data_IF_074557975176
#
_entry.id   IF_074557975176
#
_cell.length_a   1.000
_cell.length_b   1.000
_cell.length_c   1.000
_cell.angle_alpha   90.00
_cell.angle_beta   90.00
_cell.angle_gamma   90.00
#
_symmetry.space_group_name_H-M   'P 1'
#
loop_
_entity.id
_entity.type
_entity.pdbx_description
1 polymer ?
#
# COMPACT_ATOMS: atom_id res chain seq x y z
N UNK A 1 -5.02 21.92 16.09
CA UNK A 1 -4.35 21.96 15.45
C UNK A 1 -3.55 20.39 16.34
N UNK A 2 -3.07 19.37 15.37
CA UNK A 2 -2.49 18.46 15.89
C UNK A 2 -1.01 18.76 16.09
N UNK A 3 -0.39 18.18 17.20
CA UNK A 3 0.87 18.52 17.08
C UNK A 3 1.78 17.27 16.42
N UNK A 4 2.68 17.65 15.64
CA UNK A 4 2.86 16.46 14.56
C UNK A 4 4.60 16.73 14.46
N UNK A 5 5.20 16.13 16.33
CA UNK A 5 6.18 16.14 17.19
C UNK A 5 5.92 14.86 17.80
N UNK A 6 7.24 14.04 18.25
CA UNK A 6 7.88 12.87 18.70
C UNK A 6 7.13 12.12 17.24
N UNK A 7 7.91 11.81 16.79
CA UNK A 7 8.48 10.54 15.39
C UNK A 7 8.10 9.28 15.84
N UNK A 8 7.25 8.74 15.55
CA UNK A 8 7.33 7.05 16.26
C UNK A 8 7.37 6.24 15.43
N UNK A 9 8.18 4.90 15.28
CA UNK A 9 7.41 3.79 14.07
C UNK A 9 7.42 2.58 15.11
N UNK A 10 6.45 1.38 14.62
CA UNK A 10 6.53 0.27 14.98
C UNK A 10 6.24 -0.77 13.50
N UNK A 11 7.29 -1.51 13.95
CA UNK A 11 7.62 -2.86 13.20
C UNK A 11 7.19 -4.27 13.74
N UNK A 12 6.38 -4.89 12.98
CA UNK A 12 5.61 -6.44 13.54
C UNK A 12 6.35 -7.10 12.18
N UNK A 13 7.23 -8.45 13.05
CA UNK A 13 8.01 -9.05 11.76
C UNK A 13 7.77 -10.43 12.16
N UNK A 14 7.03 -11.30 11.01
CA UNK A 14 6.63 -12.55 11.29
C UNK A 14 7.87 -13.60 11.82
N UNK A 15 7.61 -14.22 12.75
CA UNK A 15 9.03 -15.20 12.76
C UNK A 15 8.23 -16.62 12.42
N UNK A 16 9.40 -17.64 12.07
CA UNK A 16 8.63 -19.09 11.81
C UNK A 16 9.55 -19.50 13.30
N UNK A 17 9.12 -20.07 14.17
CA UNK A 17 9.95 -20.80 15.25
C UNK A 17 9.24 -22.27 15.80
N UNK A 18 10.05 -23.04 15.94
CA UNK A 18 9.83 -24.99 16.00
C UNK A 18 9.44 -24.83 17.32
N UNK A 19 8.44 -25.44 16.77
CA UNK A 19 7.44 -26.20 17.97
C UNK A 19 7.24 -27.55 18.29
N UNK A 20 6.96 -28.11 19.15
CA UNK A 20 6.47 -29.28 19.25
C UNK A 20 5.17 -29.98 18.08
N UNK A 21 5.51 -30.90 17.48
CA UNK A 21 4.44 -31.02 16.56
C UNK A 21 4.39 -30.16 14.99
N UNK A 22 5.15 -29.06 14.80
CA UNK A 22 5.11 -28.35 13.90
C UNK A 22 6.02 -27.31 14.02
N UNK A 23 5.85 -26.21 13.19
CA UNK A 23 6.32 -24.73 13.10
C UNK A 23 5.05 -23.79 13.50
N UNK A 24 5.42 -22.86 14.90
CA UNK A 24 4.49 -21.72 15.25
C UNK A 24 5.00 -20.25 14.50
N UNK A 25 3.96 -19.98 14.22
CA UNK A 25 4.40 -17.81 13.71
C UNK A 25 4.35 -17.61 14.82
N UNK A 26 5.22 -16.96 14.74
CA UNK A 26 5.30 -15.49 16.61
C UNK A 26 5.91 -14.27 15.53
N UNK A 27 5.48 -13.40 16.27
CA UNK A 27 5.57 -11.77 16.01
C UNK A 27 6.81 -10.95 16.99
N UNK A 28 7.75 -10.77 15.79
CA UNK A 28 8.77 -9.92 16.85
C UNK A 28 8.37 -8.55 16.74
N UNK A 29 8.02 -7.57 17.78
CA UNK A 29 7.47 -6.60 17.62
C UNK A 29 8.88 -5.43 17.80
N UNK A 30 9.25 -4.27 17.38
CA UNK A 30 10.57 -3.27 17.37
C UNK A 30 10.04 -1.99 17.22
N UNK A 31 9.96 -1.74 18.50
CA UNK A 31 9.80 -0.38 18.79
C UNK A 31 11.28 0.48 19.59
N UNK A 32 12.22 1.50 19.88
CA UNK A 32 12.35 2.43 20.31
C UNK A 32 14.05 2.55 19.23
N UNK A 33 14.05 1.11 18.62
CA UNK A 33 14.81 1.59 17.58
C UNK A 33 15.11 2.45 16.44
N UNK A 34 16.00 2.57 15.88
CA UNK A 34 16.27 3.40 14.51
C UNK A 34 15.50 3.05 13.34
N UNK A 35 14.40 3.14 12.98
CA UNK A 35 14.12 2.24 11.74
C UNK A 35 14.10 3.46 10.59
N UNK A 36 14.66 3.14 8.94
CA UNK A 36 14.87 4.47 8.21
C UNK A 36 13.78 3.58 7.32
N UNK A 37 12.91 3.88 6.41
CA UNK A 37 11.97 3.46 5.41
C UNK A 37 11.69 4.05 4.15
N UNK A 38 11.37 3.52 2.75
CA UNK A 38 10.79 4.35 1.97
C UNK A 38 9.92 3.74 1.19
N UNK A 39 8.35 3.90 1.31
CA UNK A 39 7.62 3.43 0.56
C UNK A 39 6.36 3.60 -0.56
N UNK A 40 6.70 2.91 -1.41
CA UNK A 40 5.39 3.62 -2.60
C UNK A 40 4.92 2.65 -2.94
N UNK A 41 3.81 3.63 -2.93
CA UNK A 41 2.49 3.26 -3.82
C UNK A 41 1.33 3.59 -4.61
N UNK A 42 0.65 2.88 -5.21
CA UNK A 42 0.13 3.38 -6.56
C UNK A 42 -0.94 2.81 -6.35
N UNK A 43 -1.76 3.50 -7.81
CA UNK A 43 -3.31 2.94 -8.32
C UNK A 43 -2.82 1.94 -9.21
N UNK A 44 -1.95 1.73 -9.45
CA UNK A 44 -1.37 0.80 -11.09
C UNK A 44 -1.91 -0.51 -10.24
N UNK A 45 -1.65 -1.29 -11.29
CA UNK A 45 -2.27 -2.70 -10.82
C UNK A 45 -0.67 -3.90 -10.64
N UNK A 46 0.32 -3.11 -10.45
CA UNK A 46 1.71 -3.35 -10.10
C UNK A 46 1.68 -3.62 -8.11
N UNK A 47 2.81 -4.07 -7.81
CA UNK A 47 2.77 -4.57 -6.33
C UNK A 47 3.49 -2.91 -5.80
N UNK A 48 2.55 -2.64 -4.80
CA UNK A 48 3.28 -1.84 -3.90
C UNK A 48 5.06 -2.10 -3.64
N UNK A 49 5.77 -1.36 -3.47
CA UNK A 49 7.31 -1.87 -2.48
C UNK A 49 7.45 -0.93 -1.68
N UNK A 50 7.99 -1.48 -0.90
CA UNK A 50 9.22 -0.78 0.36
C UNK A 50 10.21 -1.34 0.81
N UNK A 51 10.89 -0.41 0.84
CA UNK A 51 12.26 -0.69 1.56
C UNK A 51 12.50 -0.15 2.92
N UNK A 52 12.52 -1.40 3.79
CA UNK A 52 12.78 -0.39 5.59
C UNK A 52 14.21 -1.38 6.06
N UNK A 53 15.06 -0.40 6.88
CA UNK A 53 15.97 -0.82 7.42
C UNK A 53 15.77 -0.48 9.20
N UNK A 54 16.17 -1.67 9.84
CA UNK A 54 15.92 -2.04 11.16
C UNK A 54 17.79 -1.75 11.56
N UNK A 55 18.19 -0.76 12.42
CA UNK A 55 19.34 -0.89 13.15
C UNK A 55 19.51 -1.54 14.23
N UNK A 56 20.31 -2.41 14.59
CA UNK A 56 20.77 -3.05 16.20
C UNK A 56 19.83 -4.36 16.52
N UNK A 57 19.38 -4.37 15.62
CA UNK A 57 18.36 -5.58 15.79
C UNK A 57 19.10 -7.01 16.83
N UNK A 58 18.53 -7.34 17.82
CA UNK A 58 19.22 -8.56 18.59
C UNK A 58 19.73 -9.63 17.66
N UNK A 59 20.97 -10.42 18.30
CA UNK A 59 21.28 -11.15 17.32
C UNK A 59 20.26 -12.64 17.53
N UNK A 60 19.58 -12.96 18.49
CA UNK A 60 18.14 -13.35 18.75
C UNK A 60 16.96 -13.22 17.59
N UNK A 61 17.14 -12.05 17.45
CA UNK A 61 15.70 -11.48 16.41
C UNK A 61 15.74 -11.59 15.02
N UNK A 62 17.61 -11.37 15.10
CA UNK A 62 17.72 -11.56 13.58
C UNK A 62 17.97 -12.86 12.92
N UNK A 63 18.10 -13.94 14.19
CA UNK A 63 18.42 -15.86 13.70
C UNK A 63 16.85 -15.83 13.87
N UNK A 64 15.73 -15.83 14.32
CA UNK A 64 14.39 -15.77 13.54
C UNK A 64 13.86 -15.72 12.67
N UNK A 65 14.48 -14.29 11.97
CA UNK A 65 14.11 -13.79 10.98
C UNK A 65 14.48 -14.88 9.55
N UNK A 66 13.70 -15.64 8.83
CA UNK A 66 13.95 -16.17 7.56
C UNK A 66 14.20 -14.84 6.58
N UNK A 67 15.22 -15.56 5.35
CA UNK A 67 15.56 -14.73 4.48
C UNK A 67 14.41 -14.33 3.41
N UNK A 68 13.55 -15.35 3.46
CA UNK A 68 12.44 -14.78 2.29
C UNK A 68 10.94 -15.41 3.15
N UNK A 69 9.68 -14.53 2.44
CA UNK A 69 8.57 -15.26 3.09
C UNK A 69 8.72 -14.63 4.55
N UNK A 70 8.80 -13.72 5.07
CA UNK A 70 8.06 -13.07 6.49
C UNK A 70 6.94 -12.07 6.06
N UNK A 71 6.10 -11.81 7.14
CA UNK A 71 5.55 -11.10 6.41
C UNK A 71 5.45 -9.62 7.51
N UNK A 72 5.40 -8.60 7.26
CA UNK A 72 6.00 -7.45 7.58
C UNK A 72 4.55 -6.11 7.80
N UNK A 73 4.57 -5.59 8.69
CA UNK A 73 3.60 -4.50 8.87
C UNK A 73 4.79 -3.28 9.47
N UNK A 74 4.26 -2.38 9.05
CA UNK A 74 5.54 -1.07 9.35
C UNK A 74 3.75 -0.18 9.66
N UNK A 75 4.31 0.46 10.59
CA UNK A 75 3.19 1.61 10.95
C UNK A 75 4.18 2.33 11.30
N UNK A 76 3.66 4.03 11.33
CA UNK A 76 4.72 4.98 11.54
C UNK A 76 3.70 6.11 11.82
N UNK A 77 3.75 7.50 12.42
CA UNK A 77 2.84 8.36 12.93
C UNK A 77 3.96 9.38 14.12
N UNK A 78 3.18 10.16 14.71
CA UNK A 78 3.46 10.82 15.75
C UNK A 78 3.23 10.53 17.13
N UNK A 79 3.38 10.79 18.72
CA UNK A 79 3.17 10.43 19.46
C UNK A 79 2.22 10.62 20.45
N UNK A 80 1.27 12.22 19.73
CA UNK A 80 0.22 12.44 19.97
C UNK A 80 -0.55 12.68 18.87
N UNK A 81 -0.68 11.87 17.53
CA UNK A 81 -1.70 11.80 16.62
C UNK A 81 -1.91 10.08 17.21
N UNK A 82 -0.72 9.28 17.07
CA UNK A 82 -1.00 7.71 17.05
C UNK A 82 -0.21 7.09 15.70
N UNK A 83 -0.49 6.07 15.52
CA UNK A 83 0.49 5.00 14.68
C UNK A 83 -0.63 4.42 13.74
N UNK A 84 -0.04 4.64 12.08
CA UNK A 84 -1.00 4.32 11.41
C UNK A 84 -0.20 3.51 10.33
N UNK A 85 -0.85 2.38 9.83
CA UNK A 85 -0.14 1.29 8.76
C UNK A 85 0.49 2.29 7.32
N UNK A 86 1.61 2.32 7.62
CA UNK A 86 2.36 2.68 6.01
C UNK A 86 2.27 1.69 5.78
N UNK A 87 2.41 0.52 5.49
CA UNK A 87 2.68 -0.49 4.40
C UNK A 87 2.39 -2.00 5.24
N UNK A 88 1.72 -2.77 4.51
CA UNK A 88 1.46 -4.06 5.16
C UNK A 88 1.68 -5.39 3.84
N UNK A 89 3.17 -6.38 4.04
CA UNK A 89 3.57 -6.53 2.63
C UNK A 89 4.36 -8.07 3.27
N UNK A 90 4.50 -9.06 1.95
CA UNK A 90 5.34 -10.03 1.94
C UNK A 90 6.58 -9.60 1.76
N UNK A 91 7.42 -10.00 2.56
CA UNK A 91 9.22 -9.91 2.66
C UNK A 91 10.09 -10.91 1.20
N UNK A 92 10.24 -10.16 0.44
CA UNK A 92 11.04 -10.59 -0.82
C UNK A 92 12.28 -10.54 -0.35
N UNK A 93 13.21 -10.29 0.31
CA UNK A 93 14.46 -10.66 0.46
C UNK A 93 14.69 -9.83 2.29
N UNK A 94 14.98 -10.43 3.31
CA UNK A 94 15.88 -10.14 4.49
C UNK A 94 17.33 -9.99 3.86
N UNK A 95 17.69 -9.32 4.64
CA UNK A 95 19.30 -9.16 4.85
C UNK A 95 19.58 -8.82 6.06
N UNK A 96 21.04 -9.23 6.49
CA UNK A 96 21.20 -8.68 7.96
C UNK A 96 23.16 -8.18 7.24
N UNK A 97 23.26 -6.83 7.53
CA UNK A 97 24.79 -6.30 7.21
C UNK A 97 25.49 -5.65 8.26
N UNK A 98 26.99 -5.75 8.71
CA UNK A 98 27.48 -5.34 9.59
C UNK A 98 28.07 -3.89 8.73
N UNK A 99 27.60 -2.50 8.84
CA UNK A 99 28.21 -1.65 8.86
C UNK A 99 28.86 -0.70 9.89
N UNK A 100 29.97 -1.27 10.03
CA UNK A 100 30.87 -0.47 11.18
C UNK A 100 30.58 -0.98 12.50
N UNK A 101 29.95 -0.32 13.20
CA UNK A 101 29.54 -0.74 14.91
C UNK A 101 27.81 -1.20 14.78
N UNK A 102 27.45 -1.00 13.78
CA UNK A 102 25.91 -1.13 13.68
C UNK A 102 25.67 -2.53 12.79
N UNK A 103 24.26 -2.93 13.65
CA UNK A 103 23.90 -4.11 12.28
C UNK A 103 22.58 -3.47 11.73
N UNK A 104 22.57 -3.80 10.32
CA UNK A 104 21.51 -2.85 9.69
C UNK A 104 20.82 -4.41 9.09
N UNK A 105 19.77 -4.45 9.17
CA UNK A 105 18.29 -5.37 8.82
C UNK A 105 17.73 -4.93 7.96
N UNK A 106 17.98 -5.27 6.83
CA UNK A 106 16.79 -4.62 5.47
C UNK A 106 16.00 -5.84 5.25
N UNK A 107 14.89 -4.82 4.94
CA UNK A 107 13.64 -5.95 4.04
C UNK A 107 13.23 -4.99 3.10
N UNK A 108 13.38 -6.20 1.85
CA UNK A 108 12.50 -5.34 0.91
C UNK A 108 10.85 -6.35 0.38
N UNK A 109 10.31 -5.16 0.07
CA UNK A 109 8.85 -5.71 1.03
C UNK A 109 7.70 -5.76 -0.21
N UNK A 110 6.97 -6.47 -0.59
CA UNK A 110 6.03 -6.17 -1.59
C UNK A 110 4.68 -6.92 -1.49
N UNK A 111 3.49 -5.37 -1.31
CA UNK A 111 2.32 -5.95 -1.10
C UNK A 111 1.61 -6.56 -2.20
N UNK A 112 0.82 -7.15 -1.96
CA UNK A 112 0.05 -8.17 -3.34
C UNK A 112 1.09 -8.70 -4.10
N UNK A 113 2.49 -8.48 -4.14
CA UNK A 113 3.72 -9.59 -4.75
C UNK A 113 3.35 -10.51 -5.25
N UNK A 114 3.08 -11.42 -4.26
CA UNK A 114 3.36 -12.68 -4.44
C UNK A 114 1.67 -13.44 -4.66
N UNK A 115 0.86 -12.26 -4.63
CA UNK A 115 -0.65 -12.41 -5.22
C UNK A 115 -0.09 -12.73 -6.73
N UNK A 116 0.06 -11.59 -7.44
CA UNK A 116 0.47 -11.08 -8.57
C UNK A 116 1.35 -11.97 -9.52
N UNK A 117 2.45 -12.24 -8.89
CA UNK A 117 3.51 -13.39 -9.52
C UNK A 117 3.17 -14.79 -9.46
N UNK A 118 2.18 -15.27 -8.61
CA UNK A 118 2.20 -16.82 -8.57
C UNK A 118 0.28 -17.48 -8.03
N UNK A 119 -0.69 -15.93 -8.48
CA UNK A 119 -1.93 -16.03 -8.21
C UNK A 119 -2.36 -16.66 -9.60
N UNK A 120 -2.77 -17.46 -9.66
CA UNK A 120 -3.77 -18.05 -11.18
C UNK A 120 -5.22 -18.16 -10.92
N UNK A 121 -5.36 -17.85 -12.04
CA UNK A 121 -7.27 -17.80 -12.42
C UNK A 121 -7.43 -19.17 -13.18
N UNK A 122 -8.16 -19.91 -12.56
CA UNK A 122 -8.85 -21.05 -14.01
C UNK A 122 -10.42 -21.39 -12.88
N UNK A 123 -11.29 -20.60 -13.84
CA UNK A 123 -12.71 -21.13 -13.60
C UNK A 123 -13.78 -19.94 -15.09
N UNK A 124 -14.48 -20.69 -15.05
CA UNK A 124 -15.72 -20.15 -16.20
C UNK A 124 -16.61 -19.76 -15.59
N UNK A 125 -17.50 -18.20 -16.50
CA UNK A 125 -18.84 -18.27 -15.39
C UNK A 125 -19.42 -18.52 -16.87
N UNK A 126 -20.45 -18.68 -16.18
CA UNK A 126 -21.85 -18.31 -18.04
C UNK A 126 -22.26 -17.45 -18.13
N UNK A 127 -22.67 -17.05 -19.21
CA UNK A 127 -23.42 -15.72 -19.19
C UNK A 127 -24.57 -15.28 -18.47
N UNK A 128 -24.68 -14.01 -18.55
CA UNK A 128 -25.45 -13.40 -17.07
C UNK A 128 -25.05 -13.25 -15.37
N UNK A 129 -23.84 -14.15 -15.20
CA UNK A 129 -22.97 -14.14 -14.47
C UNK A 129 -22.86 -12.50 -13.67
N UNK A 130 -23.05 -11.80 -12.92
CA UNK A 130 -22.57 -11.08 -12.09
C UNK A 130 -21.27 -10.73 -12.46
N UNK A 131 -20.74 -9.33 -12.49
CA UNK A 131 -19.22 -9.02 -12.70
C UNK A 131 -18.84 -9.19 -11.16
N UNK A 132 -19.32 -8.63 -10.12
CA UNK A 132 -19.14 -8.84 -8.81
C UNK A 132 -19.19 -10.25 -8.31
N UNK A 133 -19.93 -11.09 -8.66
CA UNK A 133 -20.06 -12.45 -8.36
C UNK A 133 -18.35 -12.89 -8.07
N UNK A 134 -17.78 -12.80 -10.07
CA UNK A 134 -16.88 -13.72 -10.33
C UNK A 134 -15.09 -12.55 -9.74
N UNK A 135 -15.66 -11.48 -9.56
CA UNK A 135 -14.45 -10.20 -8.75
C UNK A 135 -14.35 -10.85 -7.39
N UNK A 136 -15.60 -10.99 -6.73
CA UNK A 136 -15.49 -11.54 -5.40
C UNK A 136 -14.95 -12.68 -5.31
N UNK A 137 -15.45 -13.83 -6.06
CA UNK A 137 -14.97 -15.50 -6.26
C UNK A 137 -13.21 -15.13 -6.23
N UNK A 138 -13.21 -14.63 -6.98
CA UNK A 138 -11.66 -14.11 -7.50
C UNK A 138 -10.60 -13.73 -6.39
N UNK A 139 -11.02 -12.62 -5.71
CA UNK A 139 -10.81 -12.11 -4.42
C UNK A 139 -10.84 -12.59 -3.06
N UNK A 140 -11.74 -13.91 -2.97
CA UNK A 140 -11.63 -14.66 -1.85
C UNK A 140 -10.55 -16.07 -2.24
N UNK A 141 -10.21 -16.33 -3.31
CA UNK A 141 -9.78 -17.68 -3.58
C UNK A 141 -7.94 -17.15 -3.55
N UNK A 142 -7.87 -15.92 -3.46
CA UNK A 142 -6.35 -15.26 -3.18
C UNK A 142 -6.25 -14.47 -2.03
N UNK A 143 -7.60 -14.78 -1.04
CA UNK A 143 -7.41 -14.06 0.18
C UNK A 143 -7.34 -12.45 0.08
N UNK A 144 -7.64 -12.06 -0.81
CA UNK A 144 -7.64 -10.74 -1.32
C UNK A 144 -9.22 -9.54 -0.86
N UNK A 145 -9.90 -10.62 -0.28
CA UNK A 145 -11.41 -9.90 0.57
C UNK A 145 -11.18 -9.06 1.35
N UNK A 146 -12.31 -8.34 0.97
CA UNK A 146 -12.86 -7.31 2.22
C UNK A 146 -12.04 -5.68 1.86
N UNK A 147 -12.14 -5.00 2.95
CA UNK A 147 -11.71 -3.41 2.85
C UNK A 147 -12.76 -2.60 1.63
N UNK A 148 -12.20 -1.92 0.75
CA UNK A 148 -12.75 -1.41 -0.26
C UNK A 148 -13.62 -1.42 -1.34
N UNK A 149 -13.20 -3.67 -1.75
CA UNK A 149 -14.19 -4.09 -2.59
C UNK A 149 -15.66 -4.71 -2.30
N UNK A 150 -15.63 -4.63 -1.14
CA UNK A 150 -16.82 -4.64 -0.17
C UNK A 150 -17.83 -3.73 -0.75
N UNK A 151 -17.35 -2.57 -0.92
CA UNK A 151 -18.07 -0.97 -1.20
C UNK A 151 -18.24 -1.19 -2.30
N UNK A 152 -17.27 -1.81 -3.41
CA UNK A 152 -17.59 -1.07 -4.69
C UNK A 152 -18.28 -3.13 -5.70
N UNK A 153 -18.22 -3.33 -4.42
CA UNK A 153 -19.36 -5.22 -5.25
C UNK A 153 -20.76 -4.57 -5.38
N UNK A 154 -21.27 -4.08 -4.65
CA UNK A 154 -23.01 -3.78 -5.34
C UNK A 154 -22.90 -2.43 -6.49
N UNK A 155 -21.75 -1.29 -6.72
CA UNK A 155 -21.68 -1.31 -8.06
C UNK A 155 -21.62 -1.89 -9.34
N UNK A 156 -20.70 -3.31 -9.32
CA UNK A 156 -20.47 -4.35 -9.95
C UNK A 156 -21.37 -5.30 -10.07
N UNK A 157 -22.88 -4.89 -9.33
CA UNK A 157 -23.36 -6.12 -9.59
C UNK A 157 -24.60 -6.52 -10.72
N UNK A 158 -24.61 -4.80 -10.97
CA UNK A 158 -25.18 -4.18 -12.32
C UNK A 158 -24.65 -5.28 -13.69
N UNK A 159 -23.86 -5.17 -13.97
CA UNK A 159 -23.15 -5.63 -14.46
C UNK A 159 -23.04 -6.93 -14.84
N UNK A 160 -23.17 -7.54 -15.76
CA UNK A 160 -22.91 -8.93 -16.04
C UNK A 160 -22.06 -9.25 -17.53
N UNK A 161 -21.58 -10.71 -17.17
CA UNK A 161 -20.69 -11.40 -18.05
C UNK A 161 -21.28 -12.27 -19.46
N UNK A 162 -20.57 -12.06 -20.41
CA UNK A 162 -21.45 -12.23 -21.57
C UNK A 162 -20.58 -13.88 -22.22
N UNK A 163 -20.16 -14.36 -20.70
CA UNK A 163 -19.67 -15.81 -20.93
C UNK A 163 -17.94 -15.53 -20.89
N UNK A 164 -17.50 -15.91 -20.12
CA UNK A 164 -16.00 -15.83 -19.69
C UNK A 164 -14.95 -17.49 -19.33
N UNK A 165 -14.34 -17.22 -19.89
CA UNK A 165 -13.20 -18.23 -19.25
C UNK A 165 -11.65 -17.92 -18.68
N UNK A 166 -11.52 -17.73 -17.61
CA UNK A 166 -10.46 -17.51 -17.29
C UNK A 166 -9.14 -18.37 -16.89
N UNK A 167 -8.04 -17.93 -17.52
CA UNK A 167 -6.91 -19.07 -17.76
C UNK A 167 -5.65 -18.05 -17.35
N UNK A 168 -4.81 -18.02 -16.45
CA UNK A 168 -3.77 -17.31 -16.63
C UNK A 168 -3.39 -16.96 -15.14
N UNK A 169 -2.88 -15.82 -15.56
CA UNK A 169 -2.34 -14.21 -14.10
C UNK A 169 -3.60 -13.77 -13.51
N UNK A 170 -3.62 -13.62 -12.47
CA UNK A 170 -4.43 -13.27 -11.93
C UNK A 170 -4.74 -11.49 -12.32
N UNK A 171 -3.57 -11.35 -12.73
CA UNK A 171 -4.14 -9.30 -12.41
C UNK A 171 -4.64 -9.31 -14.25
N UNK A 172 -4.08 -10.17 -15.04
CA UNK A 172 -4.59 -10.76 -16.54
C UNK A 172 -6.20 -10.74 -16.86
N UNK A 173 -6.50 -11.77 -15.93
CA UNK A 173 -7.77 -12.10 -15.12
C UNK A 173 -9.10 -10.91 -14.68
N UNK A 174 -8.15 -9.69 -13.60
CA UNK A 174 -8.62 -8.67 -13.31
C UNK A 174 -8.74 -7.68 -14.05
N UNK A 175 -7.96 -7.94 -15.29
CA UNK A 175 -8.00 -7.04 -16.33
C UNK A 175 -9.55 -7.18 -17.39
N UNK A 176 -9.67 -8.46 -17.42
CA UNK A 176 -10.51 -9.01 -18.45
C UNK A 176 -11.63 -8.71 -17.54
N UNK A 177 -12.00 -8.79 -16.89
CA UNK A 177 -13.17 -8.73 -15.63
C UNK A 177 -13.70 -7.28 -15.61
N UNK A 178 -12.55 -6.49 -15.52
CA UNK A 178 -12.62 -4.72 -14.83
C UNK A 178 -12.67 -4.11 -15.84
N UNK A 179 -11.59 -3.69 -16.93
CA UNK A 179 -11.48 -3.06 -17.79
C UNK A 179 -12.68 -2.28 -18.85
N UNK A 180 -13.41 -3.38 -19.10
CA UNK A 180 -14.78 -3.40 -20.06
C UNK A 180 -15.14 -2.66 -19.54
N UNK A 181 -15.58 -2.42 -18.28
CA UNK A 181 -16.54 -2.30 -16.99
C UNK A 181 -16.32 -1.21 -16.90
N UNK A 182 -15.36 0.08 -17.00
CA UNK A 182 -14.92 1.28 -16.90
C UNK A 182 -13.59 1.50 -15.56
N UNK A 183 -13.82 0.29 -15.08
CA UNK A 183 -13.12 0.24 -13.49
C UNK A 183 -11.44 -0.43 -13.52
N UNK A 184 -10.54 0.74 -12.43
CA UNK A 184 -9.33 0.24 -12.82
C UNK A 184 -9.28 -0.97 -10.99
N UNK A 185 -8.14 -1.24 -10.77
CA UNK A 185 -7.84 -2.08 -9.74
C UNK A 185 -6.34 -2.14 -9.49
N UNK A 186 -6.32 -2.39 -8.03
CA UNK A 186 -4.93 -1.86 -7.59
C UNK A 186 -5.17 -2.98 -6.32
N UNK A 187 -3.69 -3.88 -5.95
CA UNK A 187 -3.36 -4.49 -4.33
C UNK A 187 -3.37 -3.38 -3.24
N UNK A 188 -3.93 -3.31 -2.45
CA UNK A 188 -3.64 -2.06 -0.94
C UNK A 188 -3.59 -2.66 0.54
N UNK A 189 -2.33 -3.12 0.82
CA UNK A 189 -2.18 -3.24 2.13
C UNK A 189 -3.31 -5.25 2.26
N UNK A 190 -2.63 -6.14 0.83
CA UNK A 190 -3.22 -7.24 0.93
C UNK A 190 -4.41 -7.37 0.42
N UNK A 191 -5.48 -6.06 -0.09
CA UNK A 191 -6.57 -6.40 -0.03
C UNK A 191 -6.85 -5.77 -1.53
N UNK A 192 -7.75 -6.02 -2.13
CA UNK A 192 -7.73 -5.72 -3.82
C UNK A 192 -8.81 -4.79 -3.91
N UNK A 193 -8.48 -3.47 -4.09
CA UNK A 193 -9.15 -2.33 -4.75
C UNK A 193 -9.67 -1.92 -5.62
N UNK A 194 -11.14 -1.87 -5.91
CA UNK A 194 -11.28 -1.86 -7.33
C UNK A 194 -11.89 0.19 -7.22
N UNK A 195 -11.81 0.69 -8.39
CA UNK A 195 -12.18 1.64 -8.23
C UNK A 195 -13.21 2.15 -10.13
N UNK A 196 -13.99 3.21 -10.15
CA UNK A 196 -14.81 3.02 -10.88
C UNK A 196 -14.41 4.72 -11.39
N UNK A 197 -13.42 5.14 -12.81
CA UNK A 197 -13.36 5.75 -13.37
C UNK A 197 -12.60 6.94 -12.00
N UNK A 198 -12.98 7.96 -12.30
CA UNK A 198 -13.02 9.14 -11.13
C UNK A 198 -13.63 9.08 -10.05
N UNK A 199 -14.84 8.21 -9.90
CA UNK A 199 -15.51 7.71 -8.79
C UNK A 199 -14.66 7.97 -7.28
N UNK A 200 -14.90 8.68 -6.27
CA UNK A 200 -14.67 9.30 -5.08
C UNK A 200 -14.40 7.93 -3.99
N UNK A 201 -13.36 7.93 -3.68
CA UNK A 201 -13.10 6.89 -2.42
C UNK A 201 -13.79 7.82 -1.01
N UNK A 202 -14.60 6.95 -0.17
CA UNK A 202 -15.92 7.42 0.66
C UNK A 202 -14.58 7.67 1.87
N UNK A 203 -13.18 7.77 1.81
CA UNK A 203 -12.08 7.98 3.32
C UNK A 203 -12.45 9.46 3.39
N UNK A 204 -12.27 9.59 4.64
CA UNK A 204 -11.81 11.15 5.29
C UNK A 204 -10.76 11.72 4.67
N UNK A 205 -11.54 12.72 3.99
CA UNK A 205 -10.33 13.29 2.80
C UNK A 205 -9.04 13.90 4.28
N UNK A 206 -7.80 13.69 4.42
CA UNK A 206 -6.79 14.36 4.92
C UNK A 206 -6.79 16.12 4.35
N UNK A 207 -6.47 17.26 5.34
CA UNK A 207 -6.53 18.01 4.78
C UNK A 207 -5.12 18.48 4.79
N UNK A 208 -4.37 19.17 3.88
CA UNK A 208 -3.05 19.41 3.28
C UNK A 208 -2.73 20.52 3.14
N UNK A 209 -2.63 21.48 4.20
CA UNK A 209 -2.45 22.98 4.11
C UNK A 209 -1.12 23.34 4.71
N UNK A 210 -0.45 24.54 4.77
CA UNK A 210 0.55 25.44 5.56
C UNK A 210 0.48 24.49 7.30
N UNK A 211 -0.58 25.09 7.76
CA UNK A 211 -0.54 25.11 9.28
C UNK A 211 -0.81 23.02 9.40
N UNK A 212 -0.68 22.30 8.49
CA UNK A 212 -1.54 20.96 8.55
C UNK A 212 -0.12 19.97 8.01
N UNK A 213 0.98 20.73 7.38
CA UNK A 213 2.20 19.76 7.30
C UNK A 213 2.76 20.15 5.79
N UNK A 214 1.84 20.72 5.31
CA UNK A 214 2.23 21.07 3.62
C UNK A 214 3.83 21.57 3.15
N UNK A 215 4.97 20.88 2.73
CA UNK A 215 6.02 21.32 2.68
C UNK A 215 5.91 22.10 1.44
N UNK A 216 6.71 23.21 1.53
CA UNK A 216 6.97 24.06 -0.09
C UNK A 216 5.43 24.24 -0.63
N UNK A 217 5.56 24.35 -1.78
CA UNK A 217 4.31 24.74 -3.10
C UNK A 217 4.28 23.40 -3.79
N UNK A 218 2.97 23.29 -3.68
CA UNK A 218 2.27 22.18 -4.76
C UNK A 218 2.74 22.79 -6.39
N UNK A 219 2.83 21.54 -7.00
CA UNK A 219 3.34 21.69 -8.34
C UNK A 219 2.51 21.11 -9.52
N UNK A 220 2.07 21.64 -10.95
CA UNK A 220 1.62 20.79 -11.83
C UNK A 220 2.67 20.19 -12.61
N UNK A 221 2.93 18.60 -12.26
CA UNK A 221 3.27 17.42 -13.43
C UNK A 221 2.60 17.84 -14.98
N UNK A 222 2.86 18.10 -16.11
CA UNK A 222 2.45 18.38 -17.19
C UNK A 222 2.32 16.62 -17.87
N UNK A 223 1.97 15.92 -18.02
CA UNK A 223 1.99 14.38 -18.30
C UNK A 223 2.77 14.25 -19.90
N UNK A 224 3.33 13.57 -19.45
CA UNK A 224 4.46 12.91 -20.73
C UNK A 224 3.41 12.50 -21.74
N UNK A 225 3.78 12.25 -23.28
CA UNK A 225 2.78 12.30 -24.22
C UNK A 225 1.77 11.03 -24.65
N UNK A 226 2.24 10.18 -23.31
CA UNK A 226 1.48 8.49 -23.42
C UNK A 226 0.34 8.47 -22.50
N UNK A 227 0.53 9.29 -20.89
CA UNK A 227 -0.32 9.30 -19.98
C UNK A 227 -1.69 10.39 -19.57
N UNK A 228 -1.73 11.49 -20.85
CA UNK A 228 -2.87 12.29 -21.04
C UNK A 228 -3.66 12.47 -19.77
N UNK A 229 -2.92 13.13 -18.73
CA UNK A 229 -3.51 13.54 -17.12
C UNK A 229 -2.58 14.29 -16.28
N UNK A 230 -3.04 15.39 -16.02
CA UNK A 230 -2.40 16.38 -15.58
C UNK A 230 -1.83 16.03 -14.00
N UNK A 231 -1.03 15.92 -13.32
CA UNK A 231 -1.03 15.50 -12.20
C UNK A 231 -0.46 16.88 -11.06
N UNK A 232 -1.26 16.54 -10.01
CA UNK A 232 -0.77 17.56 -9.05
C UNK A 232 0.05 17.04 -7.93
N UNK A 233 1.33 17.42 -7.89
CA UNK A 233 2.69 16.92 -6.92
C UNK A 233 3.05 17.68 -6.28
N UNK A 234 2.68 17.33 -5.18
CA UNK A 234 2.73 17.70 -3.28
C UNK A 234 3.78 16.91 -2.41
N UNK A 235 4.44 17.56 -1.33
CA UNK A 235 4.98 17.11 -0.29
C UNK A 235 4.47 17.64 1.20
N UNK A 236 4.08 16.98 2.05
CA UNK A 236 3.90 17.17 3.11
C UNK A 236 4.69 16.04 4.13
N UNK A 237 4.39 16.70 5.41
CA UNK A 237 5.05 15.77 6.54
C UNK A 237 4.27 14.34 6.54
N UNK A 238 4.79 13.09 7.18
CA UNK A 238 4.34 12.34 6.90
C UNK A 238 3.46 12.26 7.94
N UNK A 239 2.06 11.47 6.45
CA UNK A 239 0.54 11.12 6.92
C UNK A 239 0.42 9.68 6.26
N UNK A 240 0.22 8.88 6.48
CA UNK A 240 -0.09 7.34 6.25
C UNK A 240 -1.02 7.28 5.85
N UNK A 241 -2.44 8.39 6.45
CA UNK A 241 -3.67 8.22 5.83
C UNK A 241 -3.76 8.46 4.33
N UNK A 242 -2.80 9.31 3.60
CA UNK A 242 -2.44 9.55 2.56
C UNK A 242 -2.26 8.10 1.71
N UNK A 243 -3.30 7.57 1.09
CA UNK A 243 -3.05 6.48 0.27
C UNK A 243 -3.57 6.43 -0.93
N UNK A 244 -2.84 5.60 -2.06
CA UNK A 244 -4.14 5.81 -3.53
C UNK A 244 -5.88 5.53 -3.35
N UNK A 245 -5.82 6.32 -4.44
CA UNK A 245 -7.25 5.98 -4.68
C UNK A 245 -8.33 6.55 -3.56
N UNK A 246 -7.33 7.37 -2.62
CA UNK A 246 -8.97 8.29 -0.98
C UNK A 246 -8.28 10.09 -2.09
N UNK A 247 -9.27 10.45 -1.69
CA UNK A 247 -9.21 11.96 -1.83
C UNK A 247 -8.17 12.64 -1.07
N UNK A 248 -7.82 13.68 -1.39
CA UNK A 248 -6.66 15.04 -0.20
C UNK A 248 -7.69 15.91 -0.53
N UNK A 249 -7.35 16.88 0.17
CA UNK A 249 -7.89 18.32 0.67
C UNK A 249 -6.53 18.79 0.58
N UNK A 250 -6.48 19.68 -0.51
CA UNK A 250 -4.83 20.83 -0.74
C UNK A 250 -5.19 22.19 -0.66
N UNK A 251 -4.88 22.68 0.26
CA UNK A 251 -5.04 24.27 0.29
C UNK A 251 -3.60 24.84 0.33
N UNK A 252 -3.08 25.57 -0.41
CA UNK A 252 -2.28 26.64 -0.71
C UNK A 252 -2.21 27.57 -1.12
N UNK A 253 -1.47 28.86 -1.13
CA UNK A 253 -1.75 30.18 -2.62
C UNK A 253 -2.24 29.53 -3.77
N UNK A 254 -1.81 28.68 -4.16
CA UNK A 254 -1.82 28.44 -5.75
C UNK A 254 -2.81 27.32 -5.95
N UNK A 255 -2.85 26.69 -5.28
CA UNK A 255 -4.14 25.41 -5.13
C UNK A 255 -4.96 25.21 -4.12
N UNK A 256 -5.82 25.32 -4.51
CA UNK A 256 -6.96 24.97 -3.65
C UNK A 256 -7.89 23.98 -3.95
N UNK A 257 -8.54 22.65 -3.60
CA UNK A 257 -9.19 21.72 -4.05
C UNK A 257 -9.05 20.45 -3.11
N UNK A 258 -9.86 19.38 -3.91
CA UNK A 258 -9.63 17.71 -3.80
C UNK A 258 -9.27 17.10 -4.63
N UNK A 259 -8.30 16.15 -4.53
CA UNK A 259 -7.76 16.14 -5.45
C UNK A 259 -7.34 14.13 -5.43
N UNK A 260 -8.03 13.47 -6.09
CA UNK A 260 -7.86 11.74 -5.93
C UNK A 260 -6.00 11.15 -6.20
N UNK A 261 -5.66 10.83 -4.87
CA UNK A 261 -3.81 10.45 -5.01
C UNK A 261 -4.18 9.16 -5.98
N UNK A 262 -3.09 9.50 -6.61
CA UNK A 262 -2.73 8.34 -7.55
C UNK A 262 -1.47 7.19 -6.91
N UNK A 263 -0.23 8.48 -6.92
CA UNK A 263 1.06 7.70 -6.11
C UNK A 263 0.99 8.62 -4.75
N UNK A 264 1.82 7.76 -3.71
CA UNK A 264 2.34 8.14 -2.72
C UNK A 264 3.92 7.49 -2.65
N UNK A 265 4.76 8.44 -2.30
CA UNK A 265 5.94 7.76 -1.06
C UNK A 265 6.38 8.49 -0.41
N UNK A 266 6.03 7.49 0.87
CA UNK A 266 6.71 7.78 2.18
C UNK A 266 7.65 7.59 2.19
N UNK A 267 8.04 8.52 3.24
CA UNK A 267 9.95 8.42 3.33
C UNK A 267 10.23 8.45 4.91
N UNK A 268 10.94 7.91 6.19
CA UNK A 268 10.80 8.18 7.15
C UNK A 268 12.13 7.57 8.22
N UNK A 269 12.61 8.32 8.69
CA UNK A 269 14.14 7.99 9.55
C UNK A 269 13.32 8.50 10.78
N UNK A 270 13.00 7.86 11.38
CA UNK A 270 13.01 7.58 13.72
C UNK A 270 13.97 8.85 13.45
N UNK A 271 15.32 8.93 13.71
CA UNK A 271 16.53 9.44 14.17
C UNK A 271 17.20 10.30 13.04
N UNK A 272 16.66 10.43 11.70
CA UNK A 272 17.00 10.75 10.63
C UNK A 272 16.39 12.24 10.00
N UNK A 273 16.21 13.40 9.15
CA UNK A 273 15.71 14.18 8.65
C UNK A 273 14.45 13.63 8.14
N UNK A 274 14.06 12.68 7.27
CA UNK A 274 13.05 12.04 6.39
C UNK A 274 11.64 11.66 7.22
N UNK A 275 11.04 12.64 7.21
CA UNK A 275 9.77 12.12 7.38
C UNK A 275 8.26 12.97 6.91
N UNK A 276 8.38 12.32 5.70
CA UNK A 276 7.64 12.81 4.59
C UNK A 276 6.65 12.19 3.76
N UNK A 277 5.87 12.74 2.96
CA UNK A 277 4.73 11.99 2.34
C UNK A 277 5.29 12.89 0.61
N UNK A 278 5.46 12.64 0.08
CA UNK A 278 5.74 12.97 -1.62
C UNK A 278 4.36 11.95 -2.06
N UNK A 279 3.55 12.99 -3.04
CA UNK A 279 2.28 12.67 -3.18
C UNK A 279 1.90 13.48 -4.89
N UNK A 280 1.55 12.55 -5.35
CA UNK A 280 0.86 12.73 -7.00
C UNK A 280 -0.74 12.08 -6.95
N UNK A 281 -1.45 13.60 -7.45
CA UNK A 281 -2.71 13.53 -7.33
C UNK A 281 -3.01 14.15 -8.61
N UNK A 282 -4.62 13.47 -8.99
CA UNK A 282 -5.39 13.77 -10.26
C UNK A 282 -5.65 15.07 -10.11
N UNK A 283 -5.60 15.35 -11.13
CA UNK A 283 -6.22 16.94 -11.46
C UNK A 283 -7.89 16.66 -11.73
#
# INVERSE_FOLDING_TARGET
MANLFGRTARLQISSTVPAIGGTVTSWIEVTGLRVSFTVKRTLKPDANSASVEVFNLSATSRAGIKRKGVRVILEAGYQDVGLETVIQGDCRLASHEQSGTEWVTRFELLDGGRVLRYGRASTSYAPGTPVSKAVGDLAGKLGLSGGQLAKQLPSLAAKTLNGIVTHGGVGETLDKLLKPQGYSWSIQDGKLQVLKGDSDSTELIPLISTDSGLIGSPKLLTPDKNEGRSLLSFRSLLNARIRPGCLVAVQSKQFSGQFRVESVTHKGDTHGTDWTSEVEAIL
#
